data_IF_021906860855
#
_entry.id   IF_021906860855
#
_cell.length_a   1.000
_cell.length_b   1.000
_cell.length_c   1.000
_cell.angle_alpha   90.00
_cell.angle_beta   90.00
_cell.angle_gamma   90.00
#
_symmetry.space_group_name_H-M   'P 1'
#
loop_
_entity.id
_entity.type
_entity.pdbx_description
1 polymer ?
#
# COMPACT_ATOMS: atom_id res chain seq x y z
N UNK A 1 -9.74 -11.92 -21.11
CA UNK A 1 -10.21 -12.72 -19.89
C UNK A 1 -10.69 -11.58 -19.14
N UNK A 2 -11.63 -11.91 -18.32
CA UNK A 2 -12.52 -11.39 -17.66
C UNK A 2 -11.32 -11.77 -16.25
N UNK A 3 -10.24 -10.97 -15.24
CA UNK A 3 -9.75 -11.51 -14.03
C UNK A 3 -10.28 -11.99 -12.94
N UNK A 4 -10.53 -13.57 -12.27
CA UNK A 4 -11.10 -13.92 -11.65
C UNK A 4 -10.38 -13.21 -9.89
N UNK A 5 -10.35 -12.13 -9.76
CA UNK A 5 -10.07 -11.37 -8.25
C UNK A 5 -9.90 -10.12 -8.44
N UNK A 6 -8.87 -9.29 -7.48
CA UNK A 6 -8.30 -8.19 -7.47
C UNK A 6 -7.24 -7.97 -8.46
N UNK A 7 -6.77 -6.89 -9.02
CA UNK A 7 -5.46 -6.71 -9.64
C UNK A 7 -4.33 -7.33 -8.75
N UNK A 8 -3.73 -8.16 -8.67
CA UNK A 8 -2.38 -8.23 -7.51
C UNK A 8 -1.33 -7.75 -7.95
N UNK A 9 -0.31 -6.93 -7.44
CA UNK A 9 1.17 -6.38 -7.35
C UNK A 9 1.68 -6.36 -6.54
N UNK A 10 3.00 -6.13 -6.73
CA UNK A 10 4.46 -5.77 -5.38
C UNK A 10 4.60 -4.22 -5.93
N UNK A 11 5.24 -3.78 -4.19
CA UNK A 11 6.65 -2.98 -5.17
C UNK A 11 7.51 -3.34 -5.47
N UNK A 12 7.74 -2.65 -6.68
CA UNK A 12 8.52 -3.06 -7.52
C UNK A 12 9.84 -1.87 -7.30
N UNK A 13 11.31 -1.97 -7.32
CA UNK A 13 12.67 -0.90 -7.67
C UNK A 13 12.34 -0.34 -8.71
N UNK A 14 12.30 0.85 -8.89
CA UNK A 14 12.87 2.20 -10.23
C UNK A 14 13.75 2.35 -10.45
N UNK A 15 14.92 1.12 -10.19
CA UNK A 15 16.37 1.53 -10.14
C UNK A 15 16.78 1.44 -11.75
N UNK A 16 17.35 1.90 -12.58
CA UNK A 16 17.52 2.37 -14.15
C UNK A 16 16.19 3.07 -14.76
N UNK A 17 15.47 4.00 -13.63
CA UNK A 17 14.41 4.65 -14.03
C UNK A 17 13.04 4.26 -14.24
N UNK A 18 12.08 4.96 -13.94
CA UNK A 18 10.29 4.52 -13.81
C UNK A 18 10.25 3.72 -14.54
N UNK A 19 10.30 3.31 -15.93
CA UNK A 19 9.88 3.21 -16.88
C UNK A 19 10.26 1.65 -16.98
N UNK A 20 11.11 1.33 -15.79
CA UNK A 20 11.74 -0.43 -15.44
C UNK A 20 10.53 -0.78 -14.69
N UNK A 21 9.37 -0.20 -14.39
CA UNK A 21 8.42 -0.92 -13.55
C UNK A 21 7.56 -1.95 -14.14
N UNK A 22 7.16 -1.56 -15.10
CA UNK A 22 6.39 -2.76 -15.68
C UNK A 22 6.36 -3.63 -16.23
N UNK A 23 8.07 -3.93 -16.67
CA UNK A 23 8.49 -5.20 -16.58
C UNK A 23 8.97 -6.02 -15.63
N UNK A 24 9.49 -5.34 -14.63
CA UNK A 24 9.54 -5.89 -13.53
C UNK A 24 8.44 -6.17 -12.86
N UNK A 25 7.04 -5.74 -13.20
CA UNK A 25 5.45 -6.15 -12.85
C UNK A 25 5.49 -7.40 -13.60
N UNK A 26 5.62 -7.21 -14.95
CA UNK A 26 5.59 -8.53 -15.55
C UNK A 26 6.59 -9.54 -15.37
N UNK A 27 7.71 -9.54 -15.15
CA UNK A 27 8.41 -10.59 -14.52
C UNK A 27 7.89 -11.54 -13.21
N UNK A 28 7.33 -10.89 -12.61
CA UNK A 28 6.63 -11.20 -11.45
C UNK A 28 5.22 -11.89 -11.54
N UNK A 29 4.68 -11.73 -12.66
CA UNK A 29 3.45 -12.17 -13.12
C UNK A 29 1.94 -11.08 -11.77
N UNK A 30 2.64 -9.73 -12.12
CA UNK A 30 1.95 -8.48 -11.46
C UNK A 30 0.68 -8.35 -12.32
N UNK A 31 -0.51 -7.66 -11.85
CA UNK A 31 -1.06 -7.01 -12.73
C UNK A 31 -1.10 -5.41 -12.51
N UNK A 32 -0.27 -4.97 -11.57
CA UNK A 32 -0.49 -3.66 -11.37
C UNK A 32 1.60 -3.94 -10.45
N UNK A 33 1.72 -2.34 -10.27
CA UNK A 33 2.89 -2.42 -9.35
C UNK A 33 2.62 -1.10 -9.11
N UNK A 34 3.51 -1.00 -8.05
CA UNK A 34 3.69 0.02 -6.82
C UNK A 34 5.18 0.71 -7.38
N UNK A 35 5.55 2.15 -6.97
CA UNK A 35 6.86 2.14 -6.71
C UNK A 35 7.53 3.47 -6.23
N UNK A 36 8.29 3.91 -5.69
CA UNK A 36 8.84 5.24 -5.61
C UNK A 36 9.30 5.95 -6.68
N UNK A 37 8.35 7.44 -6.69
CA UNK A 37 8.82 8.45 -7.73
C UNK A 37 10.23 8.72 -7.47
N UNK A 38 11.19 8.82 -6.76
CA UNK A 38 12.50 9.09 -6.15
C UNK A 38 13.12 7.70 -5.47
N UNK A 39 14.52 8.27 -5.23
CA UNK A 39 15.38 7.27 -3.52
C UNK A 39 14.12 7.67 -2.47
N UNK A 40 13.83 7.00 -1.75
CA UNK A 40 12.96 7.40 -0.37
C UNK A 40 13.49 8.01 0.75
N UNK A 41 14.94 8.17 1.01
CA UNK A 41 15.61 8.51 1.70
C UNK A 41 16.36 9.94 1.91
N UNK A 42 16.34 9.86 0.32
CA UNK A 42 16.51 11.88 0.12
C UNK A 42 16.05 12.88 -0.31
N UNK A 43 15.77 13.89 0.16
CA UNK A 43 15.06 14.77 -0.15
C UNK A 43 14.91 15.27 -1.18
N UNK A 44 15.73 15.47 -2.21
CA UNK A 44 16.27 15.42 -3.72
C UNK A 44 16.54 14.66 -4.36
N UNK A 45 15.63 14.47 -5.36
CA UNK A 45 15.79 13.71 -6.21
C UNK A 45 15.99 13.73 -7.69
N UNK A 46 16.33 13.08 -9.17
CA UNK A 46 16.24 13.77 -10.48
C UNK A 46 14.87 14.04 -10.37
N UNK A 47 14.28 15.39 -11.09
CA UNK A 47 12.89 15.54 -11.77
C UNK A 47 12.41 14.66 -12.82
N UNK A 48 11.04 13.85 -12.72
CA UNK A 48 11.08 13.06 -13.74
C UNK A 48 10.43 14.06 -14.94
N UNK A 49 11.17 13.84 -15.73
CA UNK A 49 10.72 14.95 -17.15
C UNK A 49 9.94 14.25 -18.11
N UNK A 50 9.16 15.16 -18.73
CA UNK A 50 7.99 14.26 -19.72
C UNK A 50 7.87 12.92 -20.40
N UNK A 51 9.79 12.87 -20.79
CA UNK A 51 10.06 11.28 -21.70
C UNK A 51 9.76 10.29 -20.59
N UNK A 52 10.41 10.86 -19.24
CA UNK A 52 10.16 9.48 -18.69
C UNK A 52 8.49 8.92 -18.33
N UNK A 53 7.89 10.26 -18.04
CA UNK A 53 6.49 9.31 -18.20
C UNK A 53 5.83 9.07 -19.44
N UNK A 54 6.50 9.26 -20.32
CA UNK A 54 5.71 8.66 -21.83
C UNK A 54 6.62 7.59 -21.68
N UNK A 55 7.75 7.19 -21.54
CA UNK A 55 7.99 6.05 -21.34
C UNK A 55 7.31 4.95 -20.57
N UNK A 56 7.07 5.46 -19.16
CA UNK A 56 6.43 4.66 -18.62
C UNK A 56 5.37 4.32 -19.37
N UNK A 57 4.26 4.87 -19.68
CA UNK A 57 2.90 4.80 -20.42
C UNK A 57 3.24 3.65 -21.56
N UNK A 58 4.22 3.87 -22.30
CA UNK A 58 4.56 2.89 -23.64
C UNK A 58 4.70 1.58 -23.21
N UNK A 59 5.48 1.64 -21.77
CA UNK A 59 5.96 0.03 -21.37
C UNK A 59 4.76 -0.72 -20.49
N UNK A 60 4.09 0.43 -19.85
CA UNK A 60 2.73 -0.39 -19.20
C UNK A 60 2.08 -0.92 -20.48
N UNK A 61 1.83 0.07 -21.69
CA UNK A 61 0.89 -0.43 -22.77
C UNK A 61 1.53 -2.01 -23.43
N UNK A 62 2.80 -1.75 -23.59
CA UNK A 62 4.22 -2.92 -23.94
C UNK A 62 3.40 -4.34 -23.28
N UNK A 63 3.17 -3.99 -21.44
CA UNK A 63 3.63 -4.94 -20.20
C UNK A 63 1.88 -5.81 -19.81
N UNK A 64 0.89 -4.37 -20.31
CA UNK A 64 -0.03 -4.86 -19.59
C UNK A 64 -0.04 -4.48 -18.08
N UNK A 65 1.07 -4.22 -17.68
CA UNK A 65 1.35 -3.78 -16.24
C UNK A 65 1.14 -2.17 -16.04
N UNK A 66 -0.33 -1.86 -15.42
CA UNK A 66 -0.09 -0.58 -14.93
C UNK A 66 0.64 -0.27 -13.00
N UNK A 67 1.18 1.16 -13.30
CA UNK A 67 1.43 1.90 -12.23
C UNK A 67 0.26 2.01 -11.44
N UNK A 68 -0.53 1.33 -10.46
CA UNK A 68 -1.09 1.40 -9.65
C UNK A 68 -1.05 2.81 -8.30
N UNK A 69 -0.35 3.00 -7.53
CA UNK A 69 0.94 3.85 -6.67
C UNK A 69 1.77 4.21 -6.99
N UNK A 70 2.39 5.48 -6.06
CA UNK A 70 3.38 6.23 -6.05
C UNK A 70 3.55 6.73 -4.63
N UNK A 71 4.30 5.51 -3.69
CA UNK A 71 4.47 5.70 -2.21
C UNK A 71 5.06 6.71 -2.03
N UNK A 72 4.75 7.73 -1.12
CA UNK A 72 5.20 8.79 -0.83
C UNK A 72 6.64 8.62 0.13
N UNK A 73 8.10 9.23 0.08
CA UNK A 73 9.13 8.68 0.89
C UNK A 73 8.85 8.85 2.17
N UNK A 74 9.92 8.18 2.85
CA UNK A 74 9.77 7.71 4.37
C UNK A 74 9.72 9.40 5.16
N UNK A 75 10.45 10.47 4.42
CA UNK A 75 11.03 11.68 5.55
C UNK A 75 9.86 12.58 5.15
N UNK A 76 8.59 12.10 4.63
CA UNK A 76 7.34 12.90 4.74
C UNK A 76 6.89 12.57 6.05
N UNK A 77 6.91 13.71 6.82
CA UNK A 77 5.85 13.96 8.45
C UNK A 77 5.53 15.30 8.32
N UNK A 78 4.10 15.31 8.06
CA UNK A 78 3.31 16.33 8.12
C UNK A 78 3.04 16.31 9.88
N UNK A 79 3.07 15.43 10.30
CA UNK A 79 2.43 15.40 12.32
C UNK A 79 4.44 16.35 12.67
N UNK A 80 5.16 16.78 12.10
CA UNK A 80 6.36 17.02 12.59
C UNK A 80 6.07 18.00 13.62
N UNK A 81 7.06 17.91 14.62
CA UNK A 81 7.09 19.34 15.88
C UNK A 81 7.74 20.22 14.92
N UNK A 82 8.76 20.20 14.23
CA UNK A 82 9.42 20.81 13.08
C UNK A 82 9.29 21.36 12.56
N UNK A 83 9.12 22.92 12.44
CA UNK A 83 7.92 23.61 11.40
C UNK A 83 8.74 23.72 10.17
N UNK A 84 10.11 23.40 9.92
CA UNK A 84 10.71 23.24 8.38
C UNK A 84 10.39 21.95 8.09
N UNK A 85 10.30 20.85 8.78
CA UNK A 85 9.96 19.82 7.76
C UNK A 85 8.61 19.66 7.69
N UNK A 86 7.60 19.71 8.53
CA UNK A 86 6.14 20.15 8.51
C UNK A 86 5.63 21.10 7.20
N UNK A 87 6.41 22.02 7.07
CA UNK A 87 5.97 23.10 5.56
C UNK A 87 6.56 21.61 4.72
N UNK A 88 7.80 21.57 4.43
CA UNK A 88 8.23 20.94 3.16
C UNK A 88 7.43 19.67 3.09
N UNK A 89 6.81 19.21 4.16
CA UNK A 89 6.10 18.15 3.90
C UNK A 89 4.62 18.48 3.35
N UNK A 90 3.99 19.55 3.87
CA UNK A 90 2.84 20.13 3.50
C UNK A 90 3.02 20.32 2.16
N UNK A 91 3.90 20.94 1.83
CA UNK A 91 4.28 21.37 -0.01
C UNK A 91 4.08 20.06 -0.79
N UNK A 92 4.50 19.19 -0.58
CA UNK A 92 4.44 18.11 -1.12
C UNK A 92 3.70 17.13 -1.01
N UNK A 93 3.01 16.85 0.14
CA UNK A 93 1.72 16.10 0.06
C UNK A 93 0.46 16.80 0.18
N UNK A 94 0.23 18.08 -0.13
CA UNK A 94 -1.01 18.86 -0.28
C UNK A 94 -0.61 19.74 -0.85
N UNK A 95 0.54 20.02 -1.58
CA UNK A 95 0.08 21.03 -3.41
C UNK A 95 -0.76 20.92 -3.87
N UNK A 96 -1.38 21.42 -4.90
CA UNK A 96 -2.69 21.00 -5.90
C UNK A 96 -2.26 20.29 -6.43
N UNK A 97 -3.30 18.69 -5.57
CA UNK A 97 -2.65 17.49 -7.02
C UNK A 97 -3.37 17.94 -8.17
N UNK A 98 -2.40 17.36 -9.41
CA UNK A 98 -3.61 17.75 -10.87
C UNK A 98 -4.71 16.42 -10.13
N UNK A 99 -5.71 17.05 -11.41
CA UNK A 99 -6.78 16.69 -11.81
C UNK A 99 -6.81 14.95 -11.83
N UNK A 100 -7.30 13.81 -11.50
CA UNK A 100 -7.11 12.53 -11.32
C UNK A 100 -5.86 12.26 -10.66
N UNK A 101 -5.46 12.89 -9.97
CA UNK A 101 -4.86 11.83 -8.27
C UNK A 101 -5.38 12.00 -7.18
N UNK A 102 -5.64 10.80 -6.82
CA UNK A 102 -5.99 10.83 -5.31
C UNK A 102 -5.00 10.60 -4.17
N UNK A 103 -4.87 11.14 -3.46
CA UNK A 103 -3.76 10.68 -1.88
C UNK A 103 -4.52 9.61 -1.21
N UNK A 104 -4.00 8.79 -0.69
CA UNK A 104 -4.36 7.32 -0.05
C UNK A 104 -3.32 7.60 1.48
N UNK A 105 -4.29 7.91 2.36
CA UNK A 105 -3.42 8.10 3.62
C UNK A 105 -3.88 6.36 3.97
N UNK A 106 -2.44 5.82 4.58
CA UNK A 106 -2.41 4.50 5.13
C UNK A 106 -2.25 4.29 6.54
N UNK A 107 -3.28 3.39 7.15
CA UNK A 107 -2.80 2.86 8.39
C UNK A 107 -1.64 2.80 8.75
N UNK A 108 -1.10 2.46 10.20
CA UNK A 108 0.46 2.46 10.14
C UNK A 108 0.30 1.22 11.60
N UNK A 109 1.42 0.72 12.09
CA UNK A 109 1.59 -0.36 13.08
C UNK A 109 1.75 0.59 14.10
N UNK A 110 2.30 2.41 14.31
CA UNK A 110 1.81 3.05 15.21
C UNK A 110 3.19 3.03 16.04
N UNK A 111 4.44 2.66 15.49
CA UNK A 111 5.49 2.48 16.56
C UNK A 111 5.49 3.83 16.04
N UNK A 112 6.93 3.87 17.58
CA UNK A 112 6.78 5.43 18.10
C UNK A 112 5.88 6.67 18.21
N UNK A 113 5.93 7.13 17.85
CA UNK A 113 5.25 9.04 17.38
C UNK A 113 3.97 9.09 15.76
N UNK A 114 4.09 7.82 15.64
CA UNK A 114 3.27 7.15 14.25
C UNK A 114 1.74 7.56 15.01
N UNK A 115 1.23 8.61 13.60
CA UNK A 115 -0.70 8.58 13.73
C UNK A 115 -1.27 7.75 12.89
N UNK A 116 -2.40 7.42 12.60
CA UNK A 116 -3.40 6.73 11.83
C UNK A 116 -3.18 5.63 12.22
N UNK A 117 -2.73 4.65 13.51
CA UNK A 117 -2.51 3.20 13.61
C UNK A 117 -4.37 2.90 14.36
N UNK A 118 -4.67 3.77 14.13
CA UNK A 118 -6.61 2.80 14.88
C UNK A 118 -6.89 3.95 13.57
N UNK A 119 -8.50 3.28 13.03
CA UNK A 119 -9.57 3.74 12.31
C UNK A 119 -10.14 5.13 12.72
N UNK A 120 -10.24 5.41 13.98
CA UNK A 120 -10.33 6.46 14.79
C UNK A 120 -9.75 8.15 14.25
N UNK A 121 -8.03 7.33 14.09
CA UNK A 121 -7.18 8.33 14.48
C UNK A 121 -7.12 8.72 12.80
N UNK A 122 -7.35 7.88 11.86
CA UNK A 122 -7.73 7.83 10.06
C UNK A 122 -8.43 8.81 9.78
N UNK A 123 -9.57 9.34 11.03
CA UNK A 123 -10.71 9.43 10.53
C UNK A 123 -10.87 10.99 11.42
N UNK A 124 -10.24 11.11 12.70
CA UNK A 124 -9.51 12.44 12.93
C UNK A 124 -8.81 13.23 12.23
N UNK A 125 -7.64 12.74 11.26
CA UNK A 125 -6.76 13.30 10.43
C UNK A 125 -7.86 13.74 9.13
N UNK A 126 -8.74 12.62 8.44
CA UNK A 126 -9.76 13.12 7.50
C UNK A 126 -10.58 14.60 7.57
N UNK A 127 -11.21 14.40 8.91
CA UNK A 127 -12.13 15.25 9.67
C UNK A 127 -11.14 16.97 9.57
N UNK A 128 -10.10 16.81 10.48
CA UNK A 128 -9.50 18.10 10.41
C UNK A 128 -8.82 18.29 9.27
N UNK A 129 -8.82 17.46 8.01
CA UNK A 129 -8.71 18.33 6.68
C UNK A 129 -9.71 18.48 6.13
N UNK A 130 -11.29 18.22 6.60
CA UNK A 130 -12.10 19.06 5.70
C UNK A 130 -12.77 18.12 4.80
N UNK A 131 -12.65 16.89 4.98
CA UNK A 131 -12.79 15.47 3.95
C UNK A 131 -12.75 15.90 2.88
N UNK A 132 -11.72 16.28 2.10
CA UNK A 132 -11.53 16.27 0.85
C UNK A 132 -11.44 15.30 -0.32
N UNK A 133 -12.55 15.35 -1.15
CA UNK A 133 -12.87 14.54 -2.42
C UNK A 133 -11.97 13.59 -2.98
N UNK A 134 -10.58 14.08 -2.60
CA UNK A 134 -9.27 13.33 -3.43
C UNK A 134 -8.41 12.93 -2.46
N UNK A 135 -8.91 12.22 -1.54
CA UNK A 135 -8.24 12.05 0.09
C UNK A 135 -9.13 10.23 0.05
N UNK A 136 -8.32 9.39 -0.12
CA UNK A 136 -8.84 8.08 0.54
C UNK A 136 -8.02 7.35 1.12
N UNK A 137 -8.45 5.90 1.34
CA UNK A 137 -7.41 5.37 2.63
C UNK A 137 -6.67 4.10 1.60
N UNK A 138 -5.23 3.82 1.90
CA UNK A 138 -5.23 2.45 1.67
C UNK A 138 -4.87 1.85 2.98
N UNK A 139 -5.32 0.30 3.20
CA UNK A 139 -5.27 -0.32 4.44
C UNK A 139 -3.81 -1.37 3.87
N UNK A 140 -2.87 -1.62 5.14
CA UNK A 140 -2.08 -2.70 4.78
C UNK A 140 -2.14 -3.24 6.03
N UNK A 141 -2.91 -4.69 5.83
CA UNK A 141 -2.66 -5.93 6.77
C UNK A 141 -1.66 -6.09 7.62
N UNK A 142 -0.67 -6.00 7.69
CA UNK A 142 0.29 -6.20 8.59
C UNK A 142 0.25 -5.51 9.61
N UNK A 143 -0.30 -3.51 9.24
CA UNK A 143 0.02 -2.61 10.13
C UNK A 143 -1.33 -2.63 10.91
N UNK A 144 -2.50 -3.21 10.53
CA UNK A 144 -3.54 -3.60 11.20
C UNK A 144 -3.86 -4.45 12.13
N UNK A 145 -2.85 -5.33 12.05
CA UNK A 145 -2.51 -6.40 13.07
C UNK A 145 -1.71 -6.08 14.14
N UNK A 146 -0.97 -5.48 13.65
CA UNK A 146 0.06 -4.62 14.67
C UNK A 146 -0.16 -3.52 15.41
N UNK A 147 -1.36 -2.90 15.16
CA UNK A 147 -1.87 -1.87 15.94
C UNK A 147 -2.68 -2.69 16.51
N UNK A 148 -3.24 -4.03 16.40
CA UNK A 148 -4.25 -4.75 17.22
C UNK A 148 -5.47 -4.86 16.90
N UNK A 149 -5.67 -4.65 15.30
CA UNK A 149 -6.97 -5.48 14.79
C UNK A 149 -7.11 -6.37 14.06
N UNK A 150 -6.77 -7.25 14.67
CA UNK A 150 -6.89 -8.85 14.23
C UNK A 150 -7.58 -9.63 12.88
N UNK A 151 -7.02 -9.32 12.03
CA UNK A 151 -7.55 -9.81 10.34
C UNK A 151 -7.06 -11.65 10.34
N UNK A 152 -6.49 -11.67 10.77
CA UNK A 152 -6.53 -13.68 10.76
C UNK A 152 -7.39 -14.10 11.27
N UNK A 153 -8.15 -14.18 11.94
CA UNK A 153 -9.41 -14.87 12.85
C UNK A 153 -10.85 -14.28 11.82
N UNK A 154 -11.61 -14.91 11.93
CA UNK A 154 -13.13 -14.65 11.15
C UNK A 154 -13.84 -13.35 12.44
N UNK A 155 -13.93 -14.07 14.00
CA UNK A 155 -14.21 -12.67 14.63
C UNK A 155 -13.28 -11.47 14.50
N UNK A 156 -12.17 -11.80 14.39
CA UNK A 156 -11.15 -10.69 14.44
C UNK A 156 -11.74 -9.70 13.11
N UNK A 157 -12.31 -10.23 11.91
CA UNK A 157 -12.14 -9.59 10.51
C UNK A 157 -13.66 -9.07 10.59
N UNK A 158 -14.78 -9.34 11.04
CA UNK A 158 -16.27 -8.99 11.54
C UNK A 158 -15.79 -7.44 12.64
N UNK A 159 -15.12 -7.83 13.17
CA UNK A 159 -14.55 -6.71 14.02
C UNK A 159 -13.87 -5.52 13.32
N UNK A 160 -13.26 -5.94 12.77
CA UNK A 160 -12.39 -4.88 12.23
C UNK A 160 -13.54 -4.35 10.96
N UNK A 161 -13.77 -4.64 10.28
CA UNK A 161 -14.99 -4.36 9.45
C UNK A 161 -16.10 -3.71 10.14
N UNK A 162 -16.26 -3.80 11.16
CA UNK A 162 -17.30 -3.10 11.73
C UNK A 162 -16.83 -1.78 12.12
N UNK A 163 -15.47 -1.70 12.50
CA UNK A 163 -14.76 -0.83 13.40
C UNK A 163 -14.89 0.53 12.14
N UNK A 164 -13.87 -0.25 10.56
CA UNK A 164 -14.00 0.46 9.59
C UNK A 164 -15.20 1.15 8.95
N UNK A 165 -16.51 0.32 9.46
CA UNK A 165 -17.98 0.76 8.90
C UNK A 165 -18.14 1.94 9.77
N UNK A 166 -18.00 2.01 11.36
CA UNK A 166 -18.51 2.96 12.44
C UNK A 166 -17.48 4.01 11.87
N UNK A 167 -17.09 4.00 11.86
CA UNK A 167 -15.62 5.13 11.39
C UNK A 167 -15.52 6.33 10.24
N UNK A 168 -16.42 5.84 9.45
CA UNK A 168 -16.49 5.72 8.14
C UNK A 168 -15.53 5.80 6.84
N UNK A 169 -14.39 4.88 7.35
CA UNK A 169 -12.72 4.68 6.67
C UNK A 169 -13.44 3.54 5.20
N UNK A 170 -15.04 2.27 5.72
CA UNK A 170 -14.81 1.31 4.80
C UNK A 170 -15.21 2.12 3.33
N UNK A 171 -16.04 2.78 2.96
CA UNK A 171 -16.15 3.69 2.02
C UNK A 171 -14.56 4.15 1.23
N UNK A 172 -13.86 4.46 2.22
CA UNK A 172 -12.71 5.54 1.28
C UNK A 172 -11.70 4.29 1.13
N UNK A 173 -11.84 3.39 1.33
CA UNK A 173 -10.57 2.62 0.79
C UNK A 173 -10.65 2.32 -0.48
N UNK A 174 -9.30 2.33 -0.93
CA UNK A 174 -9.36 2.18 -2.51
C UNK A 174 -8.14 1.57 -3.30
N UNK A 175 -7.33 0.87 -2.08
CA UNK A 175 -5.67 0.05 -2.33
C UNK A 175 -5.81 -0.98 -1.28
N UNK A 176 -5.14 -1.84 -1.03
CA UNK A 176 -4.64 -2.25 0.12
C UNK A 176 -2.99 -3.02 0.14
N UNK A 177 -2.01 -2.56 1.20
CA UNK A 177 -1.09 -3.49 1.31
C UNK A 177 -1.31 -4.90 1.45
N UNK A 178 -1.17 -6.45 1.23
CA UNK A 178 -0.88 -7.80 1.36
C UNK A 178 0.19 -7.86 2.14
N UNK A 179 0.31 -7.52 3.89
CA UNK A 179 1.70 -7.68 4.02
C UNK A 179 1.39 -8.98 5.45
N UNK A 180 1.98 -9.93 5.62
CA UNK A 180 2.17 -10.73 6.85
C UNK A 180 2.49 -10.45 8.01
N UNK A 181 2.24 -10.76 9.23
CA UNK A 181 3.01 -9.97 10.05
C UNK A 181 4.51 -10.79 10.87
N UNK A 182 5.54 -10.17 11.15
CA UNK A 182 6.73 -10.74 11.53
C UNK A 182 6.18 -11.14 13.17
N UNK A 183 5.76 -10.13 13.67
CA UNK A 183 5.58 -9.77 15.24
C UNK A 183 3.99 -9.85 15.65
N UNK A 184 3.88 -9.96 16.82
CA UNK A 184 2.82 -10.15 17.71
C UNK A 184 1.82 -9.39 17.11
N UNK A 185 0.22 -9.47 17.65
CA UNK A 185 -0.75 -8.43 17.58
C UNK A 185 -0.39 -7.43 18.25
N UNK A 186 -0.89 -6.15 18.09
CA UNK A 186 -0.80 -5.16 19.02
C UNK A 186 1.03 -5.06 19.64
N UNK A 187 2.16 -5.50 18.66
CA UNK A 187 3.37 -4.97 19.04
C UNK A 187 3.55 -3.81 19.04
N UNK A 188 2.56 -3.13 18.08
CA UNK A 188 2.94 -1.64 17.62
C UNK A 188 4.62 -1.85 16.74
N UNK A 189 5.59 -3.05 16.16
CA UNK A 189 6.37 -2.75 15.46
C UNK A 189 6.12 -3.21 14.16
N UNK A 190 6.72 -2.53 12.86
CA UNK A 190 6.24 -3.01 11.85
C UNK A 190 7.52 -4.08 11.14
N UNK A 191 6.76 -4.65 11.16
CA UNK A 191 7.92 -6.06 10.54
C UNK A 191 6.97 -6.70 9.53
N UNK A 192 6.86 -6.83 8.23
CA UNK A 192 6.36 -7.49 7.58
C UNK A 192 6.85 -8.49 7.02
N UNK A 193 6.07 -9.70 6.84
CA UNK A 193 6.60 -11.38 6.27
C UNK A 193 5.86 -11.66 5.23
N UNK A 194 6.16 -12.94 4.51
CA UNK A 194 5.97 -13.60 3.45
C UNK A 194 4.41 -14.27 4.20
N UNK A 195 3.66 -14.03 2.79
CA UNK A 195 2.18 -14.55 2.93
C UNK A 195 2.07 -15.89 3.56
N UNK A 196 1.13 -15.48 4.47
CA UNK A 196 1.54 -17.35 4.96
C UNK A 196 2.57 -17.89 6.00
N UNK A 197 3.21 -17.11 6.24
CA UNK A 197 4.98 -17.59 6.86
C UNK A 197 4.87 -16.12 8.23
N UNK A 198 3.60 -15.48 8.48
CA UNK A 198 3.46 -14.58 9.56
C UNK A 198 2.79 -15.26 10.17
N UNK A 199 2.10 -14.02 11.13
CA UNK A 199 1.07 -14.64 12.49
C UNK A 199 -0.80 -13.90 12.01
N UNK A 200 -0.64 -13.34 10.25
CA UNK A 200 -2.53 -13.24 9.75
C UNK A 200 -2.26 -14.47 9.29
N UNK A 201 -1.43 -15.16 8.27
CA UNK A 201 -1.94 -16.63 7.86
C UNK A 201 -2.85 -16.57 6.70
N UNK A 202 -2.79 -17.71 6.24
CA UNK A 202 -3.40 -17.79 5.02
C UNK A 202 -5.19 -17.70 4.53
N UNK A 203 -5.67 -17.87 5.83
CA UNK A 203 -7.30 -17.32 6.34
C UNK A 203 -7.36 -15.77 6.07
N UNK A 204 -6.75 -15.34 6.54
CA UNK A 204 -6.93 -13.11 6.86
C UNK A 204 -7.03 -13.18 5.36
N UNK A 205 -6.20 -13.47 4.53
CA UNK A 205 -5.99 -13.23 3.36
C UNK A 205 -7.08 -13.39 2.73
N UNK A 206 -7.29 -14.60 2.60
CA UNK A 206 -8.54 -15.10 1.77
C UNK A 206 -9.67 -14.54 2.07
N UNK A 207 -9.92 -13.99 3.13
CA UNK A 207 -10.92 -12.97 3.35
C UNK A 207 -10.88 -11.67 3.19
N UNK A 208 -10.08 -10.99 2.82
CA UNK A 208 -9.19 -10.27 2.36
C UNK A 208 -10.16 -9.97 0.84
N UNK A 209 -9.16 -10.56 -0.06
CA UNK A 209 -8.91 -11.30 -1.15
C UNK A 209 -10.67 -10.91 -2.00
N UNK A 210 -11.40 -11.81 -1.09
CA UNK A 210 -12.93 -12.33 -1.47
C UNK A 210 -13.77 -11.49 -0.99
N UNK A 211 -13.53 -10.27 -0.32
CA UNK A 211 -14.60 -9.46 0.32
C UNK A 211 -15.26 -8.67 -0.65
N UNK A 212 -16.18 -8.46 -1.01
CA UNK A 212 -16.71 -7.90 -2.12
C UNK A 212 -16.66 -6.63 -2.57
N UNK A 213 -16.53 -5.82 -1.60
CA UNK A 213 -16.20 -4.36 -1.50
C UNK A 213 -14.81 -3.87 -2.09
N UNK A 214 -13.88 -5.15 -1.74
CA UNK A 214 -12.13 -4.98 -1.92
C UNK A 214 -12.01 -5.55 -3.71
N UNK A 215 -12.57 -6.40 -3.96
CA UNK A 215 -12.66 -7.35 -4.98
C UNK A 215 -12.25 -6.77 -6.46
N UNK A 216 -12.12 -5.34 -6.82
CA UNK A 216 -11.34 -4.90 -7.72
C UNK A 216 -10.59 -3.88 -6.62
N UNK A 217 -10.51 -3.87 -6.12
CA UNK A 217 -8.94 -2.40 -5.54
C UNK A 217 -7.48 -3.39 -5.21
N UNK A 218 -7.22 -2.77 -6.07
CA UNK A 218 -5.47 -2.54 -6.31
C UNK A 218 -4.74 -3.41 -5.23
N UNK A 219 -4.27 -4.63 -4.86
CA UNK A 219 -3.65 -4.80 -3.79
C UNK A 219 -2.34 -5.27 -3.61
N UNK A 220 -1.20 -4.79 -2.60
CA UNK A 220 0.23 -4.61 -3.04
C UNK A 220 1.00 -5.37 -2.51
N UNK A 221 1.87 -6.16 -2.75
CA UNK A 221 2.73 -6.93 -1.99
C UNK A 221 4.31 -5.94 -1.16
N UNK A 222 4.64 -5.35 0.12
CA UNK A 222 5.53 -5.34 0.30
C UNK A 222 6.54 -6.16 0.90
N UNK A 223 6.18 -7.33 1.02
CA UNK A 223 6.86 -8.20 1.95
C UNK A 223 8.66 -8.23 1.44
N UNK A 224 9.19 -8.95 2.65
CA UNK A 224 10.80 -8.73 2.36
C UNK A 224 10.92 -9.20 1.60
N UNK A 225 12.29 -8.77 0.73
CA UNK A 225 13.31 -9.39 -0.28
C UNK A 225 14.17 -10.39 -0.21
N UNK A 226 13.98 -11.41 0.28
CA UNK A 226 15.14 -12.29 0.70
C UNK A 226 15.98 -12.87 -0.41
N UNK A 227 16.97 -13.28 -0.44
CA UNK A 227 17.35 -13.98 -1.33
C UNK A 227 18.52 -13.20 -2.31
N UNK A 228 18.99 -13.86 -3.19
CA UNK A 228 20.06 -13.18 -4.23
C UNK A 228 19.15 -12.68 -5.52
N UNK A 229 17.84 -13.31 -5.88
CA UNK A 229 17.02 -12.42 -6.90
C UNK A 229 16.10 -11.91 -6.06
N UNK A 230 15.94 -10.46 -6.01
CA UNK A 230 14.76 -9.32 -5.85
C UNK A 230 13.39 -9.87 -5.92
N UNK A 231 13.21 -10.73 -6.77
CA UNK A 231 11.82 -11.35 -7.51
C UNK A 231 11.12 -12.64 -7.13
N UNK A 232 11.95 -13.14 -6.57
CA UNK A 232 11.90 -14.57 -6.55
C UNK A 232 10.70 -14.82 -4.99
N UNK A 233 10.45 -14.08 -4.02
CA UNK A 233 9.83 -13.74 -3.52
C UNK A 233 8.17 -13.82 -3.68
N UNK A 234 8.17 -12.31 -4.59
CA UNK A 234 7.36 -11.69 -4.89
C UNK A 234 6.21 -12.43 -6.04
N UNK A 235 7.20 -13.36 -6.64
CA UNK A 235 6.38 -14.63 -7.18
C UNK A 235 5.89 -15.37 -6.95
N UNK A 236 6.91 -15.55 -5.28
CA UNK A 236 5.89 -16.75 -4.66
C UNK A 236 4.68 -16.22 -4.15
N UNK A 237 4.49 -15.03 -3.06
CA UNK A 237 4.03 -14.70 -2.62
C UNK A 237 2.54 -14.33 -3.35
N UNK A 238 2.90 -13.62 -5.18
CA UNK A 238 1.18 -13.27 -5.74
C UNK A 238 0.89 -15.18 -6.38
N UNK A 239 1.81 -16.51 -6.34
CA UNK A 239 1.31 -17.22 -6.42
C UNK A 239 0.48 -17.45 -5.35
N UNK A 240 1.44 -17.59 -4.28
CA UNK A 240 0.11 -18.00 -2.78
C UNK A 240 -1.25 -16.80 -2.47
N UNK A 241 -1.46 -16.03 -2.94
CA UNK A 241 -2.46 -15.14 -3.49
C UNK A 241 -3.76 -16.07 -3.98
N UNK A 242 -3.17 -15.91 -5.45
CA UNK A 242 -3.93 -16.28 -6.76
C UNK A 242 -4.22 -17.71 -6.06
N UNK A 243 -3.85 -18.61 -5.45
CA UNK A 243 -4.17 -19.88 -5.10
C UNK A 243 -5.34 -19.68 -3.66
N UNK A 244 -5.47 -18.70 -3.35
CA UNK A 244 -6.79 -18.29 -2.28
C UNK A 244 -7.60 -17.68 -3.07
N UNK A 245 -7.80 -17.67 -4.77
CA UNK A 245 -8.65 -17.23 -5.12
C UNK A 245 -9.22 -18.45 -6.06
N UNK A 246 -8.44 -19.54 -6.54
CA UNK A 246 -8.89 -20.74 -7.10
C UNK A 246 -9.99 -21.53 -6.12
#
# INVERSE_FOLDING_TARGET
MRRNGPPLGAHVSVAGGVHTAPERGKRIGADVVQIFSKHNTRWEGKPLEPDDARALREESGRTGVAVAAVHCAYLINLGSSKEPVRTRCALRAFGKFPAGVTLLLENTAGQGNSIGRTMGQLRDLLDAAGCPPDVAVCLDSAHLFESGSDVGTEEGWEGALAEMEEKGILPLVRMWHLNDSKTAMGSRVDRHQHIGEGRIGLPGFRRILTHKGFSSLPMILETPKDGEDEFEMDVRNLAALRKLLA
#
